data_IF_140454193698
#
_entry.id   IF_140454193698
#
_cell.length_a   1.000
_cell.length_b   1.000
_cell.length_c   1.000
_cell.angle_alpha   90.00
_cell.angle_beta   90.00
_cell.angle_gamma   90.00
#
_symmetry.space_group_name_H-M   'P 1'
#
loop_
_entity.id
_entity.type
_entity.pdbx_description
1 polymer ?
#
# COMPACT_ATOMS: atom_id res chain seq x y z
N UNK A 1 40.21 -14.69 -6.59
CA UNK A 1 39.49 -14.10 -8.00
C UNK A 1 38.06 -14.70 -7.77
N UNK A 2 38.13 -16.16 -7.29
CA UNK A 2 37.01 -16.79 -8.12
C UNK A 2 35.35 -16.48 -6.99
N UNK A 3 35.84 -16.20 -5.93
CA UNK A 3 35.00 -16.08 -4.32
C UNK A 3 34.46 -14.37 -5.05
N UNK A 4 35.04 -13.31 -5.38
CA UNK A 4 34.61 -12.65 -5.82
C UNK A 4 33.38 -12.32 -7.24
N UNK A 5 33.53 -12.75 -7.99
CA UNK A 5 32.48 -12.98 -8.95
C UNK A 5 31.34 -13.67 -8.36
N UNK A 6 31.32 -14.63 -7.43
CA UNK A 6 30.07 -15.21 -7.04
C UNK A 6 29.21 -14.14 -5.86
N UNK A 7 30.51 -13.19 -4.93
CA UNK A 7 29.31 -12.33 -4.62
C UNK A 7 28.76 -11.25 -5.20
N UNK A 8 29.43 -10.84 -6.50
CA UNK A 8 28.93 -9.97 -7.32
C UNK A 8 27.79 -10.79 -7.96
N UNK A 9 27.67 -11.87 -8.00
CA UNK A 9 26.13 -12.86 -8.75
C UNK A 9 25.29 -12.59 -7.70
N UNK A 10 25.68 -12.85 -6.10
CA UNK A 10 24.87 -13.38 -4.97
C UNK A 10 24.17 -11.81 -4.82
N UNK A 11 25.07 -10.60 -4.83
CA UNK A 11 24.26 -9.26 -4.76
C UNK A 11 23.72 -8.87 -5.66
N UNK A 12 23.55 -9.16 -6.95
CA UNK A 12 23.17 -8.87 -8.16
C UNK A 12 21.29 -9.62 -7.79
N UNK A 13 21.61 -10.84 -7.68
CA UNK A 13 20.51 -11.84 -7.24
C UNK A 13 19.43 -11.05 -6.34
N UNK A 14 19.98 -10.62 -5.44
CA UNK A 14 19.50 -10.39 -3.96
C UNK A 14 18.78 -8.48 -4.73
N UNK A 15 19.60 -7.97 -5.16
CA UNK A 15 18.98 -6.46 -5.76
C UNK A 15 17.60 -6.65 -6.48
N UNK A 16 17.97 -7.66 -7.42
CA UNK A 16 16.27 -8.05 -8.53
C UNK A 16 15.68 -8.46 -7.99
N UNK A 17 15.89 -9.35 -6.64
CA UNK A 17 14.51 -9.95 -5.95
C UNK A 17 14.36 -8.61 -5.15
N UNK A 18 14.60 -8.27 -4.61
CA UNK A 18 14.27 -7.08 -3.75
C UNK A 18 13.75 -5.92 -4.56
N UNK A 19 14.11 -5.25 -5.48
CA UNK A 19 13.43 -4.80 -6.38
C UNK A 19 11.53 -5.08 -7.11
N UNK A 20 12.15 -6.64 -7.39
CA UNK A 20 10.98 -7.66 -8.05
C UNK A 20 9.79 -7.51 -6.86
N UNK A 21 9.88 -7.70 -6.16
CA UNK A 21 9.23 -7.79 -4.59
C UNK A 21 8.64 -6.53 -3.76
N UNK A 22 9.15 -5.36 -4.26
CA UNK A 22 8.99 -4.54 -4.39
C UNK A 22 7.73 -3.60 -5.12
N UNK A 23 8.01 -3.34 -6.79
CA UNK A 23 7.54 -3.36 -7.67
C UNK A 23 6.13 -4.12 -7.34
N UNK A 24 6.18 -5.31 -7.15
CA UNK A 24 4.70 -6.12 -7.24
C UNK A 24 4.09 -4.97 -5.87
N UNK A 25 4.47 -4.83 -4.65
CA UNK A 25 4.21 -4.45 -3.48
C UNK A 25 3.37 -3.30 -4.36
N UNK A 26 4.54 -2.23 -4.86
CA UNK A 26 3.66 -1.12 -5.36
C UNK A 26 2.13 -1.13 -5.85
N UNK A 27 2.51 -2.28 -7.05
CA UNK A 27 1.24 -2.41 -7.73
C UNK A 27 0.02 -3.19 -6.77
N UNK A 28 0.34 -3.56 -5.74
CA UNK A 28 -1.27 -4.38 -4.89
C UNK A 28 -1.71 -3.04 -4.38
N UNK A 29 -1.53 -1.88 -4.82
CA UNK A 29 -2.94 -1.34 -4.28
C UNK A 29 -2.59 -0.87 -2.97
N UNK A 30 -1.80 -0.88 -1.86
CA UNK A 30 -1.84 -0.68 -0.76
C UNK A 30 -1.86 0.93 -0.77
N UNK A 31 -2.19 1.54 -1.58
CA UNK A 31 -2.32 3.10 -1.68
C UNK A 31 -3.90 3.38 -1.97
N UNK A 32 -4.60 2.74 -2.01
CA UNK A 32 -6.38 2.57 -2.06
C UNK A 32 -6.89 3.07 -0.59
N UNK A 33 -6.17 3.21 0.11
CA UNK A 33 -6.52 3.85 1.54
C UNK A 33 -5.85 5.11 1.91
N UNK A 34 -6.11 6.28 0.43
CA UNK A 34 -5.75 7.84 0.40
C UNK A 34 -7.01 8.56 1.21
N UNK A 35 -8.30 7.53 1.54
CA UNK A 35 -9.38 8.37 2.44
C UNK A 35 -9.20 7.71 4.08
N UNK A 36 -8.76 8.22 4.69
CA UNK A 36 -8.56 8.09 6.39
C UNK A 36 -9.39 7.70 6.85
N UNK A 37 -9.51 6.33 7.76
CA UNK A 37 -10.59 6.01 8.46
C UNK A 37 -11.13 6.78 9.43
N UNK A 38 -10.55 7.75 10.02
CA UNK A 38 -11.37 8.50 11.22
C UNK A 38 -12.05 9.68 10.02
N UNK A 39 -12.37 10.21 8.53
CA UNK A 39 -12.83 10.93 7.85
C UNK A 39 -13.84 10.03 7.31
N UNK A 40 -13.51 9.11 7.04
CA UNK A 40 -14.59 7.66 6.51
C UNK A 40 -15.67 8.11 7.70
N UNK A 41 -15.68 7.90 8.80
CA UNK A 41 -15.96 7.42 10.26
C UNK A 41 -16.96 8.53 10.71
N UNK A 42 -16.20 9.71 10.16
CA UNK A 42 -16.87 11.06 10.90
C UNK A 42 -18.25 11.83 9.45
N UNK A 43 -17.73 11.23 8.69
CA UNK A 43 -19.00 11.72 7.42
C UNK A 43 -20.00 10.50 6.83
N UNK A 44 -19.62 9.66 7.08
CA UNK A 44 -20.50 8.48 6.88
C UNK A 44 -21.19 7.73 7.98
N UNK A 45 -20.91 7.98 8.82
CA UNK A 45 -21.95 7.72 10.26
C UNK A 45 -23.20 8.75 10.08
N UNK A 46 -23.68 9.70 9.20
CA UNK A 46 -24.63 10.30 8.84
C UNK A 46 -26.03 9.56 8.05
N UNK A 47 -26.57 9.11 9.07
CA UNK A 47 -27.86 8.46 8.66
C UNK A 47 -28.87 8.97 7.56
N UNK A 48 -29.13 8.51 6.51
CA UNK A 48 -29.74 9.54 5.17
C UNK A 48 -31.14 9.53 5.53
N UNK A 49 -31.60 9.42 6.59
CA UNK A 49 -33.10 8.70 7.00
C UNK A 49 -33.44 9.70 7.89
N UNK A 50 -32.89 10.89 8.75
CA UNK A 50 -33.52 11.54 9.58
C UNK A 50 -34.90 12.26 8.94
N UNK A 51 -36.31 12.09 9.34
CA UNK A 51 -37.14 13.02 8.91
C UNK A 51 -37.12 14.55 9.36
N UNK A 52 -37.44 15.21 8.46
CA UNK A 52 -37.14 16.80 8.85
C UNK A 52 -38.37 16.95 9.75
N UNK A 53 -38.17 17.04 11.16
CA UNK A 53 -39.56 17.66 12.30
C UNK A 53 -39.60 18.81 11.61
N UNK A 54 -40.50 19.61 11.19
CA UNK A 54 -40.93 20.98 10.93
C UNK A 54 -41.82 21.31 12.35
N UNK A 55 -40.83 21.05 13.52
CA UNK A 55 -41.04 22.37 14.69
C UNK A 55 -40.27 23.28 14.62
#
# INVERSE_FOLDING_TARGET
MGIIIILICISLLIAVLFLGVFYWNMKNGQYDDTYTPSVRMLFEDKPEGEPKDNH
#
